data_IF_947243046523
#
_entry.id   IF_947243046523
#
_cell.length_a   1.000
_cell.length_b   1.000
_cell.length_c   1.000
_cell.angle_alpha   90.00
_cell.angle_beta   90.00
_cell.angle_gamma   90.00
#
_symmetry.space_group_name_H-M   'P 1'
#
loop_
_entity.id
_entity.type
_entity.pdbx_description
1 polymer ?
#
# COMPACT_ATOMS: atom_id res chain seq x y z
N UNK A 1 24.61 -5.03 -1.92
CA UNK A 1 23.14 -4.88 -1.73
C UNK A 1 22.78 -4.97 -0.20
N UNK A 2 22.66 -4.10 0.42
CA UNK A 2 22.50 -3.76 2.00
C UNK A 2 21.74 -5.62 2.67
N UNK A 3 22.39 -6.01 3.36
CA UNK A 3 21.46 -7.25 4.99
C UNK A 3 20.33 -6.80 5.22
N UNK A 4 19.22 -7.40 5.11
CA UNK A 4 17.83 -7.04 6.26
C UNK A 4 18.45 -7.36 7.68
N UNK A 5 19.42 -7.68 7.72
CA UNK A 5 19.82 -7.78 9.36
C UNK A 5 20.68 -6.50 9.37
N UNK A 6 21.57 -5.85 9.06
CA UNK A 6 21.73 -4.43 9.07
C UNK A 6 21.14 -3.19 9.02
N UNK A 7 19.59 -3.64 9.01
CA UNK A 7 18.81 -3.00 8.75
C UNK A 7 18.41 -1.99 10.30
N UNK A 8 18.57 -0.48 10.86
CA UNK A 8 18.09 -0.47 12.06
C UNK A 8 16.18 0.07 11.57
N UNK A 9 15.31 -0.28 12.04
CA UNK A 9 13.70 0.19 11.86
C UNK A 9 13.42 0.91 13.09
N UNK A 10 12.38 1.63 12.68
CA UNK A 10 11.97 2.46 13.62
C UNK A 10 10.69 3.10 12.84
N UNK A 11 10.03 4.04 13.52
CA UNK A 11 8.62 4.34 12.67
C UNK A 11 7.32 4.78 13.71
N UNK A 12 6.34 5.17 12.96
CA UNK A 12 5.20 5.76 13.57
C UNK A 12 3.60 4.68 13.41
N UNK A 13 3.05 4.60 14.30
CA UNK A 13 1.82 4.25 14.14
C UNK A 13 0.65 4.96 15.15
N UNK A 14 -0.60 5.00 14.42
CA UNK A 14 -1.91 5.81 15.48
C UNK A 14 -1.72 5.03 16.84
N UNK A 15 -1.33 3.48 16.73
CA UNK A 15 -2.02 2.95 17.99
C UNK A 15 -0.49 2.97 18.51
N UNK A 16 -0.80 2.76 20.17
CA UNK A 16 0.12 2.85 21.35
C UNK A 16 1.14 1.52 21.82
N UNK A 17 0.49 0.43 20.85
CA UNK A 17 1.43 -0.99 21.45
C UNK A 17 2.73 -1.64 21.06
N UNK A 18 3.30 -1.80 21.76
CA UNK A 18 4.57 -2.09 21.70
C UNK A 18 4.47 -3.09 20.69
N UNK A 19 5.86 -3.54 20.12
CA UNK A 19 6.27 -4.57 18.87
C UNK A 19 6.23 -6.15 19.57
N UNK A 20 5.99 -6.25 21.13
CA UNK A 20 5.17 -7.51 21.17
C UNK A 20 3.74 -7.67 21.28
N UNK A 21 2.94 -6.42 21.76
CA UNK A 21 1.60 -6.78 21.51
C UNK A 21 1.17 -6.53 20.43
N UNK A 22 2.45 -5.96 19.55
CA UNK A 22 1.72 -5.48 17.84
C UNK A 22 1.66 -6.89 16.79
N UNK A 23 2.86 -7.85 17.49
CA UNK A 23 2.76 -9.60 16.99
C UNK A 23 2.16 -10.34 17.53
N UNK A 24 1.50 -10.30 18.96
CA UNK A 24 -0.06 -11.04 19.58
C UNK A 24 -0.83 -10.63 18.91
N UNK A 25 -0.83 -9.11 18.15
CA UNK A 25 -2.65 -9.02 17.92
C UNK A 25 -2.39 -9.01 16.40
N UNK A 26 -1.03 -9.38 15.69
CA UNK A 26 -1.29 -9.71 14.21
C UNK A 26 -1.34 -10.64 13.72
N UNK A 27 -1.05 -12.04 14.74
CA UNK A 27 -1.13 -13.47 14.87
C UNK A 27 -0.64 -14.00 13.48
N UNK A 28 0.52 -13.41 13.17
CA UNK A 28 1.59 -14.03 12.08
C UNK A 28 2.46 -15.00 12.00
N UNK A 29 3.05 -14.71 13.20
CA UNK A 29 4.37 -15.58 13.66
C UNK A 29 4.07 -16.94 14.45
N UNK A 30 4.68 -18.11 14.63
CA UNK A 30 3.88 -19.10 15.55
C UNK A 30 3.96 -18.51 16.91
N UNK A 31 3.24 -19.30 17.60
CA UNK A 31 3.79 -18.91 18.99
C UNK A 31 4.79 -18.85 19.36
N UNK A 32 5.47 -20.06 19.38
CA UNK A 32 6.67 -20.34 20.27
C UNK A 32 8.36 -19.12 20.12
N UNK A 33 7.79 -19.07 17.84
CA UNK A 33 8.55 -18.20 17.96
C UNK A 33 8.81 -16.66 18.34
N UNK A 34 7.11 -16.14 18.60
CA UNK A 34 6.48 -15.04 19.28
C UNK A 34 7.31 -14.96 20.81
N UNK A 35 7.12 -16.14 21.67
CA UNK A 35 7.54 -16.01 22.45
C UNK A 35 8.94 -16.31 22.75
N UNK A 36 10.03 -16.47 22.17
CA UNK A 36 11.13 -16.08 22.12
C UNK A 36 11.84 -14.63 21.29
N UNK A 37 10.62 -13.89 20.65
CA UNK A 37 10.76 -12.52 20.29
C UNK A 37 10.48 -11.54 21.48
N UNK A 38 9.40 -12.27 22.06
CA UNK A 38 8.82 -10.95 23.40
C UNK A 38 10.09 -9.99 24.01
N UNK A 39 11.16 -10.68 24.69
CA UNK A 39 12.15 -9.97 25.16
C UNK A 39 13.48 -9.01 24.17
N UNK A 40 12.95 -8.84 22.92
CA UNK A 40 13.36 -8.01 22.21
C UNK A 40 12.71 -6.84 21.71
N UNK A 41 11.21 -6.98 21.25
CA UNK A 41 9.90 -6.52 21.18
C UNK A 41 9.42 -5.71 21.91
N UNK A 42 9.60 -6.52 23.13
CA UNK A 42 8.81 -5.44 24.26
C UNK A 42 9.58 -4.10 24.54
N UNK A 43 8.47 -3.29 24.71
CA UNK A 43 9.36 -1.90 24.93
C UNK A 43 9.66 -0.94 23.39
N UNK A 44 9.83 -1.68 22.76
CA UNK A 44 9.54 -1.49 21.24
C UNK A 44 8.87 -0.37 21.15
N UNK A 45 8.46 0.53 21.25
CA UNK A 45 6.82 2.01 20.38
C UNK A 45 7.12 2.10 19.28
N UNK A 46 6.45 2.16 18.58
CA UNK A 46 5.79 3.42 17.54
C UNK A 46 5.68 4.56 18.15
N UNK A 47 6.53 5.97 17.42
CA UNK A 47 6.28 7.27 17.09
C UNK A 47 4.72 7.64 17.43
N UNK A 48 4.10 8.91 17.83
CA UNK A 48 3.14 8.68 17.66
C UNK A 48 2.87 9.21 16.25
N UNK A 49 1.17 9.14 15.44
CA UNK A 49 1.22 9.08 14.13
C UNK A 49 0.40 10.28 13.79
N UNK A 50 0.25 11.23 12.49
CA UNK A 50 -0.57 11.98 12.07
C UNK A 50 -1.76 11.26 11.75
N UNK A 51 -3.23 11.07 11.98
CA UNK A 51 -4.76 10.70 11.72
C UNK A 51 -5.42 11.78 11.50
N UNK A 52 -6.12 11.57 10.42
CA UNK A 52 -6.81 12.20 9.07
C UNK A 52 -8.41 11.18 9.34
N UNK A 53 -9.14 11.45 10.13
CA UNK A 53 -10.26 10.44 10.38
C UNK A 53 -10.93 9.94 9.01
N UNK A 54 -10.80 11.21 7.79
CA UNK A 54 -11.60 11.17 6.68
C UNK A 54 -10.89 10.37 5.71
N UNK A 55 -9.56 9.89 5.85
CA UNK A 55 -8.54 9.66 4.96
C UNK A 55 -8.51 7.47 4.93
N UNK A 56 -9.05 6.55 6.26
CA UNK A 56 -9.39 5.61 6.29
C UNK A 56 -10.41 5.40 6.92
N UNK A 57 -10.37 4.00 7.17
CA UNK A 57 -11.84 3.84 7.60
C UNK A 57 -12.61 3.99 8.92
N UNK A 58 -13.80 4.92 8.95
CA UNK A 58 -14.32 5.12 10.42
C UNK A 58 -13.85 3.56 11.78
N UNK A 59 -14.36 2.58 10.91
CA UNK A 59 -13.27 1.63 12.07
C UNK A 59 -12.33 1.40 12.59
N UNK A 60 -11.59 2.29 12.25
CA UNK A 60 -9.98 2.72 12.87
C UNK A 60 -9.89 3.34 14.19
N UNK A 61 -10.68 4.12 14.28
CA UNK A 61 -11.24 5.45 15.41
C UNK A 61 -10.86 4.67 16.81
N UNK A 62 -11.06 3.77 17.76
CA UNK A 62 -10.97 3.00 18.46
C UNK A 62 -9.17 2.60 18.30
N UNK A 63 -8.40 2.44 17.64
CA UNK A 63 -7.10 2.13 17.51
C UNK A 63 -6.46 3.09 17.66
N UNK A 64 -6.66 4.87 17.29
CA UNK A 64 -6.11 5.68 17.27
C UNK A 64 -5.85 6.09 18.35
N UNK A 65 -4.99 5.80 19.32
CA UNK A 65 -4.87 6.45 20.86
C UNK A 65 -2.98 7.04 21.07
N UNK A 66 -2.13 6.99 19.43
CA UNK A 66 -0.98 7.59 19.46
C UNK A 66 -1.23 8.46 18.08
N UNK A 67 -1.42 9.85 18.73
CA UNK A 67 -1.77 10.81 17.78
C UNK A 67 -0.77 11.86 17.85
N UNK A 68 -0.43 12.63 16.94
CA UNK A 68 -0.01 13.74 17.05
C UNK A 68 -1.01 14.96 17.08
N UNK A 69 -0.83 16.18 18.01
CA UNK A 69 -1.94 17.23 17.80
C UNK A 69 -1.07 18.15 16.89
N UNK A 70 -1.73 19.00 16.26
CA UNK A 70 -1.61 20.52 15.32
C UNK A 70 -2.52 20.16 14.17
N UNK A 71 -1.30 20.99 13.59
CA UNK A 71 -1.74 21.42 11.71
C UNK A 71 -1.21 20.67 11.12
N UNK A 72 -1.82 20.82 10.00
CA UNK A 72 -1.13 20.37 8.41
C UNK A 72 0.48 20.63 8.36
N UNK A 73 0.52 21.48 9.19
CA UNK A 73 2.02 22.49 8.57
C UNK A 73 3.11 21.60 10.03
N UNK A 74 2.37 21.56 11.22
CA UNK A 74 2.57 21.18 12.36
C UNK A 74 3.02 20.00 12.20
N UNK A 75 2.67 19.00 11.60
CA UNK A 75 2.82 17.82 12.04
C UNK A 75 3.87 17.36 10.14
N UNK A 76 3.87 18.12 9.36
CA UNK A 76 5.38 18.01 8.53
C UNK A 76 6.48 18.57 9.27
N UNK A 77 6.48 19.58 9.73
CA UNK A 77 8.14 20.04 10.62
C UNK A 77 7.89 18.89 11.62
N UNK A 78 6.97 18.21 12.29
CA UNK A 78 7.22 17.27 13.42
C UNK A 78 7.67 16.17 12.49
N UNK A 79 7.46 15.24 11.68
CA UNK A 79 7.87 13.89 11.12
C UNK A 79 9.72 14.41 10.79
N UNK A 80 9.42 16.02 10.08
CA UNK A 80 10.98 16.34 9.61
C UNK A 80 12.02 16.42 10.36
N UNK A 81 11.42 16.56 11.97
CA UNK A 81 12.15 16.63 13.43
C UNK A 81 12.61 15.04 13.48
N UNK A 82 11.48 14.10 13.16
CA UNK A 82 11.64 12.49 13.55
C UNK A 82 13.34 12.04 13.12
N UNK A 83 12.57 12.15 11.85
CA UNK A 83 13.18 11.72 10.69
C UNK A 83 14.82 11.76 10.86
N UNK A 84 15.30 13.41 11.47
CA UNK A 84 16.60 13.69 11.57
C UNK A 84 17.11 13.32 13.37
N UNK A 85 15.90 13.52 14.08
CA UNK A 85 16.36 12.89 15.02
C UNK A 85 16.88 11.16 15.54
N UNK A 86 15.95 10.45 14.76
CA UNK A 86 16.23 9.00 13.96
C UNK A 86 18.02 9.04 13.52
N UNK A 87 17.71 9.40 12.24
CA UNK A 87 19.05 9.93 11.87
C UNK A 87 20.99 9.71 12.63
N UNK A 88 19.99 10.79 13.35
CA UNK A 88 21.79 11.15 14.40
C UNK A 88 21.10 10.13 15.27
N UNK A 89 20.89 9.90 16.26
CA UNK A 89 20.83 9.06 17.15
C UNK A 89 21.11 7.68 16.88
N UNK A 90 20.50 7.04 15.71
CA UNK A 90 21.56 5.67 15.30
C UNK A 90 22.74 6.28 14.02
N UNK A 91 22.61 7.46 14.06
CA UNK A 91 24.59 7.66 13.15
C UNK A 91 24.24 6.98 11.71
N UNK A 92 22.75 7.14 11.22
CA UNK A 92 23.36 6.63 9.77
C UNK A 92 23.28 7.86 8.49
N UNK A 93 23.88 7.46 7.73
CA UNK A 93 23.59 7.65 6.83
C UNK A 93 22.56 8.10 5.80
N UNK A 94 22.04 7.22 5.77
CA UNK A 94 20.65 6.65 4.65
C UNK A 94 19.41 6.57 5.60
N UNK A 95 18.34 7.12 5.20
CA UNK A 95 17.01 6.60 5.47
C UNK A 95 16.19 6.35 4.71
N UNK A 96 15.56 5.84 4.64
CA UNK A 96 14.30 5.56 3.60
C UNK A 96 13.15 5.44 4.64
N UNK A 97 11.77 6.14 4.22
CA UNK A 97 10.46 6.32 4.72
C UNK A 97 9.61 5.09 4.07
N UNK A 98 8.88 4.61 4.17
CA UNK A 98 8.25 3.49 3.76
C UNK A 98 6.70 3.50 4.22
N UNK A 99 5.86 3.15 3.54
CA UNK A 99 4.39 3.91 4.11
C UNK A 99 3.85 2.10 4.06
N UNK A 100 3.35 1.73 5.16
CA UNK A 100 2.40 0.35 5.24
C UNK A 100 1.48 0.07 6.20
N UNK A 101 0.75 1.51 6.13
CA UNK A 101 0.00 1.75 6.93
C UNK A 101 -1.36 1.67 6.57
N UNK A 102 -2.52 1.61 7.09
CA UNK A 102 -3.80 1.61 6.38
C UNK A 102 -3.97 2.03 5.17
N UNK A 103 -4.66 1.82 4.17
CA UNK A 103 -5.18 1.79 2.76
C UNK A 103 -5.92 3.57 2.91
N UNK A 104 -5.29 4.61 2.96
CA UNK A 104 -6.38 5.64 2.60
C UNK A 104 -7.16 5.74 1.31
N UNK A 105 -8.04 6.47 1.15
CA UNK A 105 -8.41 6.82 0.04
C UNK A 105 -8.11 7.54 -1.01
N UNK A 106 -8.69 7.70 -1.87
CA UNK A 106 -7.38 8.70 -2.98
C UNK A 106 -8.05 10.00 -2.10
N UNK A 107 -7.26 11.31 -3.35
CA UNK A 107 -7.24 12.53 -2.89
C UNK A 107 -7.56 12.92 -4.18
N UNK A 108 -8.53 13.76 -4.27
CA UNK A 108 -8.50 14.75 -5.53
C UNK A 108 -7.06 15.43 -5.96
N UNK A 109 -6.97 15.09 -7.07
CA UNK A 109 -5.93 15.82 -8.02
C UNK A 109 -6.50 16.96 -9.00
N UNK A 110 -6.23 18.29 -8.75
CA UNK A 110 -6.40 19.73 -9.42
C UNK A 110 -5.65 20.68 -9.23
N UNK A 111 -5.37 21.55 -10.18
CA UNK A 111 -5.05 22.84 -10.23
C UNK A 111 -4.88 23.83 -9.50
N UNK A 112 -4.00 24.12 -8.67
CA UNK A 112 -3.85 25.25 -7.45
C UNK A 112 -3.78 24.42 -6.10
N UNK A 113 -4.57 22.88 -6.15
CA UNK A 113 -3.75 22.06 -4.98
C UNK A 113 -3.03 21.46 -4.66
N UNK A 114 -2.35 20.18 -5.80
CA UNK A 114 -1.38 19.16 -5.39
C UNK A 114 -0.94 19.09 -7.01
N UNK A 115 -0.94 19.98 -7.67
CA UNK A 115 -0.57 19.70 -9.40
C UNK A 115 0.83 19.93 -9.65
N UNK A 116 1.54 20.99 -8.66
CA UNK A 116 2.89 20.93 -8.90
C UNK A 116 3.32 21.57 -7.47
N UNK A 117 4.77 21.09 -7.30
CA UNK A 117 5.41 21.41 -6.03
C UNK A 117 5.10 22.55 -5.06
N UNK A 118 4.82 23.77 -6.08
CA UNK A 118 4.30 25.37 -5.22
C UNK A 118 3.35 24.99 -4.70
N UNK A 119 2.29 24.74 -5.19
CA UNK A 119 0.56 24.64 -4.93
C UNK A 119 0.80 23.74 -3.95
N UNK A 120 1.22 22.43 -4.04
CA UNK A 120 1.63 21.63 -2.93
C UNK A 120 1.82 22.21 -1.70
N UNK A 121 2.78 22.67 -1.42
CA UNK A 121 3.70 23.12 -0.14
C UNK A 121 2.73 24.35 0.19
N UNK A 122 1.70 24.75 -0.52
CA UNK A 122 0.90 26.07 -0.15
C UNK A 122 -0.23 25.81 0.50
N UNK A 123 -0.55 24.17 0.12
CA UNK A 123 -2.08 23.77 0.60
C UNK A 123 -1.23 23.13 1.84
N UNK A 124 -0.80 22.33 1.79
CA UNK A 124 -0.17 21.68 3.61
C UNK A 124 0.41 22.73 4.24
N UNK A 125 0.52 24.16 3.94
CA UNK A 125 0.43 25.36 5.18
C UNK A 125 -1.21 26.42 5.23
N UNK A 126 -1.44 26.19 4.31
CA UNK A 126 -3.15 26.17 4.46
C UNK A 126 -4.35 25.37 5.28
N UNK A 127 -3.45 23.68 5.29
CA UNK A 127 -4.36 22.67 5.69
C UNK A 127 -5.25 22.31 5.19
N UNK A 128 -5.06 22.25 3.55
CA UNK A 128 -6.29 22.19 2.94
C UNK A 128 -6.72 20.26 2.63
N UNK A 129 -8.36 20.29 2.95
CA UNK A 129 -8.14 18.87 3.14
C UNK A 129 -7.65 18.35 2.15
N UNK A 130 -7.69 17.88 0.90
CA UNK A 130 -7.35 16.83 0.37
C UNK A 130 -5.75 16.65 0.08
N UNK A 131 -5.21 16.86 1.42
CA UNK A 131 -3.80 16.29 1.75
C UNK A 131 -3.88 15.20 2.79
N UNK A 132 -3.35 14.24 2.41
CA UNK A 132 -3.50 13.08 3.45
C UNK A 132 -2.39 12.98 4.29
N UNK A 133 -2.62 11.91 4.80
CA UNK A 133 -1.42 12.13 5.82
C UNK A 133 -0.43 11.38 5.24
N UNK A 134 -0.51 10.25 3.90
CA UNK A 134 0.50 9.69 3.49
C UNK A 134 1.56 10.73 2.44
N UNK A 135 0.73 11.64 1.83
CA UNK A 135 1.41 13.14 1.66
C UNK A 135 2.21 13.79 2.40
N UNK A 136 1.83 14.02 3.20
CA UNK A 136 2.92 14.75 4.57
C UNK A 136 4.32 13.75 4.79
N UNK A 137 3.99 12.35 5.03
CA UNK A 137 5.26 11.44 4.72
C UNK A 137 5.65 11.90 4.13
N UNK A 138 5.40 11.68 2.89
CA UNK A 138 5.78 11.36 1.57
C UNK A 138 6.77 13.22 0.97
N UNK A 139 6.03 14.25 1.75
CA UNK A 139 6.64 15.78 1.61
C UNK A 139 7.79 15.90 2.67
N UNK A 140 7.84 15.17 3.80
CA UNK A 140 8.46 15.30 4.83
C UNK A 140 9.43 14.72 4.51
N UNK A 141 9.61 13.09 4.22
CA UNK A 141 10.95 12.45 3.06
C UNK A 141 11.45 13.12 2.78
N UNK A 142 11.06 13.49 1.22
CA UNK A 142 11.80 14.04 0.40
C UNK A 142 12.37 15.93 0.75
N UNK A 143 11.67 16.95 1.58
CA UNK A 143 12.66 17.49 2.49
C UNK A 143 13.86 16.86 3.26
N UNK A 144 13.56 15.78 3.62
CA UNK A 144 14.91 15.69 4.37
C UNK A 144 15.58 14.85 3.76
N UNK A 145 15.58 14.47 2.45
CA UNK A 145 16.35 13.86 1.26
C UNK A 145 16.49 12.48 1.63
N UNK A 146 15.41 12.25 2.10
CA UNK A 146 15.08 10.49 2.28
C UNK A 146 13.88 9.65 1.27
N UNK A 147 14.22 9.08 0.95
CA UNK A 147 13.85 8.16 -0.36
C UNK A 147 12.06 8.00 0.20
N UNK A 148 11.08 7.74 -0.45
CA UNK A 148 9.49 7.45 -0.04
C UNK A 148 9.53 6.55 -0.66
N UNK A 149 8.92 5.24 0.12
CA UNK A 149 8.33 3.96 -0.52
C UNK A 149 6.68 4.17 -0.25
N UNK A 150 6.02 4.05 -1.30
CA UNK A 150 4.71 3.72 -0.72
C UNK A 150 3.78 2.25 -1.14
N UNK A 151 3.82 1.56 -0.17
CA UNK A 151 3.25 0.02 -0.04
C UNK A 151 1.81 0.21 -0.37
N UNK A 152 1.25 1.34 -0.07
CA UNK A 152 -0.45 1.11 -0.30
C UNK A 152 -0.87 1.60 -1.30
N UNK A 153 -2.67 1.56 -1.74
CA UNK A 153 -2.69 1.48 -3.49
C UNK A 153 -3.28 3.44 -3.04
N UNK A 154 -3.52 3.45 -2.59
CA UNK A 154 -3.75 5.23 -2.54
C UNK A 154 -2.42 5.87 -3.23
N UNK A 155 -3.09 7.15 -3.85
CA UNK A 155 -2.38 7.94 -5.36
C UNK A 155 -1.86 8.91 -4.01
N UNK A 156 -0.49 9.01 -3.13
CA UNK A 156 0.21 9.52 -2.41
C UNK A 156 1.01 10.35 -3.31
N UNK A 157 1.65 9.69 -4.34
CA UNK A 157 2.72 10.07 -5.63
C UNK A 157 2.31 11.17 -6.56
N UNK A 158 1.04 12.20 -5.86
CA UNK A 158 0.17 13.01 -6.75
C UNK A 158 1.57 13.93 -7.33
N UNK A 159 0.99 14.64 -8.76
CA UNK A 159 2.05 15.31 -9.42
C UNK A 159 2.98 16.78 -9.03
N UNK A 160 2.51 17.24 -7.52
CA UNK A 160 3.47 18.11 -6.78
C UNK A 160 4.54 17.30 -6.05
N UNK A 161 4.39 16.03 -5.57
CA UNK A 161 5.05 15.13 -4.74
C UNK A 161 6.27 14.97 -5.51
N UNK A 162 5.17 14.29 -6.69
CA UNK A 162 6.81 14.13 -8.07
C UNK A 162 7.18 15.20 -8.49
N UNK A 163 6.90 16.21 -8.34
CA UNK A 163 7.70 17.20 -8.68
C UNK A 163 9.06 17.79 -7.78
N UNK A 164 8.02 17.73 -6.28
CA UNK A 164 9.30 18.58 -5.33
C UNK A 164 9.98 16.94 -4.95
N UNK A 165 10.07 15.68 -5.27
CA UNK A 165 10.94 14.64 -5.57
C UNK A 165 11.73 14.95 -6.57
N UNK A 166 11.85 15.46 -7.66
CA UNK A 166 13.09 15.64 -8.83
C UNK A 166 13.71 17.22 -8.25
N UNK A 167 12.53 18.26 -7.88
CA UNK A 167 13.68 19.40 -7.38
C UNK A 167 15.18 18.71 -6.47
N UNK A 168 14.20 18.14 -5.17
CA UNK A 168 15.27 17.50 -4.24
C UNK A 168 16.24 16.37 -4.48
N UNK A 169 15.69 15.93 -5.86
CA UNK A 169 17.17 14.67 -6.34
C UNK A 169 16.26 13.34 -5.17
N UNK A 170 15.49 13.12 -4.82
CA UNK A 170 15.28 12.02 -4.11
C UNK A 170 14.59 10.66 -4.61
N UNK A 171 14.84 9.70 -4.46
CA UNK A 171 13.66 9.06 -4.59
C UNK A 171 12.61 8.84 -4.39
N UNK A 172 11.14 8.69 -5.08
CA UNK A 172 9.53 7.89 -4.33
C UNK A 172 9.53 6.87 -5.59
N UNK A 173 8.79 5.73 -4.89
CA UNK A 173 7.88 4.18 -5.25
C UNK A 173 7.11 4.02 -5.16
N UNK A 174 6.31 3.50 -5.96
CA UNK A 174 5.09 2.80 -5.25
C UNK A 174 3.82 2.45 -6.66
N UNK A 175 2.80 2.30 -6.90
CA UNK A 175 1.85 2.22 -5.40
C UNK A 175 1.61 0.49 -5.52
N UNK A 176 1.20 0.52 -3.84
CA UNK A 176 0.76 -0.85 -3.69
C UNK A 176 1.77 -2.17 -3.62
N UNK A 177 1.87 -2.98 -2.88
CA UNK A 177 2.71 -4.23 -2.53
C UNK A 177 1.98 -5.35 -3.46
N UNK A 178 2.95 -5.63 -4.31
CA UNK A 178 2.57 -6.82 -5.39
C UNK A 178 2.65 -7.98 -4.89
N UNK A 179 2.04 -8.52 -4.12
CA UNK A 179 1.98 -9.95 -3.14
C UNK A 179 1.08 -11.10 -4.06
N UNK A 180 0.53 -11.68 -3.26
CA UNK A 180 0.27 -13.40 -3.60
C UNK A 180 -0.51 -13.28 -5.26
N UNK A 181 -1.75 -12.58 -5.03
CA UNK A 181 -2.99 -12.98 -6.22
C UNK A 181 -2.40 -12.38 -7.30
N UNK A 182 -2.14 -10.42 -6.87
CA UNK A 182 -1.54 -10.09 -8.27
C UNK A 182 -0.27 -9.85 -8.90
N UNK A 183 0.68 -10.87 -8.05
CA UNK A 183 2.10 -11.22 -8.46
C UNK A 183 1.56 -12.08 -9.42
N UNK A 184 0.49 -13.41 -9.19
CA UNK A 184 0.50 -14.45 -9.97
C UNK A 184 -0.54 -14.02 -11.26
N UNK A 185 -1.48 -13.75 -11.09
CA UNK A 185 -2.37 -13.18 -12.24
C UNK A 185 -1.51 -12.01 -13.22
N UNK A 186 -0.33 -11.32 -13.26
CA UNK A 186 0.56 -10.87 -13.90
C UNK A 186 1.53 -11.90 -14.77
N UNK A 187 1.66 -12.53 -14.09
CA UNK A 187 2.32 -13.64 -14.62
C UNK A 187 1.61 -14.75 -15.41
N UNK A 188 0.77 -14.93 -15.07
CA UNK A 188 -0.39 -15.82 -15.64
C UNK A 188 -1.03 -15.03 -16.63
N UNK A 189 -1.53 -13.78 -16.94
CA UNK A 189 -1.76 -13.36 -17.93
C UNK A 189 -0.73 -12.77 -18.98
N UNK A 190 0.63 -12.46 -18.59
CA UNK A 190 1.62 -12.43 -19.62
C UNK A 190 2.14 -13.81 -20.50
N UNK A 191 1.80 -15.32 -19.81
CA UNK A 191 1.60 -16.08 -20.12
C UNK A 191 0.71 -16.25 -21.15
N UNK A 192 -0.54 -16.43 -20.99
CA UNK A 192 -2.02 -16.30 -21.78
C UNK A 192 -2.08 -15.88 -22.95
N UNK A 193 -1.47 -14.53 -22.98
CA UNK A 193 -1.10 -13.74 -24.21
C UNK A 193 0.00 -13.91 -24.87
N UNK A 194 0.82 -14.06 -24.37
CA UNK A 194 2.08 -14.29 -25.08
C UNK A 194 2.32 -16.07 -25.75
N UNK A 195 1.16 -17.10 -25.35
CA UNK A 195 1.18 -17.92 -25.95
C UNK A 195 0.02 -18.02 -27.36
N UNK A 196 -0.97 -16.83 -27.34
CA UNK A 196 -2.27 -16.35 -28.42
C UNK A 196 -2.96 -16.76 -27.60
N UNK A 197 -3.52 -17.09 -26.30
CA UNK A 197 -4.48 -17.42 -25.59
C UNK A 197 -5.24 -15.90 -25.29
N UNK A 198 -6.24 -16.26 -25.73
CA UNK A 198 -7.29 -14.35 -25.34
C UNK A 198 -7.66 -14.46 -23.98
N UNK A 199 -7.10 -14.16 -22.53
CA UNK A 199 -8.11 -13.53 -21.48
C UNK A 199 -9.74 -12.77 -22.30
N UNK A 200 -10.85 -13.51 -21.90
CA UNK A 200 -11.66 -12.34 -21.98
C UNK A 200 -12.70 -12.06 -21.35
N UNK A 201 -12.85 -12.94 -19.46
CA UNK A 201 -13.15 -12.53 -18.63
C UNK A 201 -12.08 -12.94 -17.09
N UNK A 202 -11.90 -12.00 -16.05
CA UNK A 202 -10.94 -12.45 -15.06
C UNK A 202 -11.73 -11.85 -14.11
N UNK A 203 -11.92 -13.01 -13.37
CA UNK A 203 -12.89 -12.46 -12.00
C UNK A 203 -11.67 -12.96 -10.53
N UNK A 204 -11.62 -11.86 -9.81
CA UNK A 204 -10.78 -12.34 -9.10
C UNK A 204 -11.53 -11.94 -6.78
N UNK A 205 -11.90 -13.01 -6.53
CA UNK A 205 -12.28 -12.85 -5.39
C UNK A 205 -11.22 -12.95 -4.23
N UNK A 206 -11.42 -12.22 -2.97
CA UNK A 206 -10.53 -12.40 -2.11
C UNK A 206 -11.08 -12.25 -0.76
N UNK A 207 -11.07 -12.72 0.36
CA UNK A 207 -11.06 -12.41 1.93
C UNK A 207 -10.27 -12.62 2.73
N UNK A 208 -10.10 -11.85 3.62
CA UNK A 208 -8.83 -12.10 4.93
C UNK A 208 -9.68 -11.10 5.74
N UNK A 209 -9.11 -11.24 7.06
CA UNK A 209 -9.78 -11.26 8.51
C UNK A 209 -8.82 -10.63 9.31
N UNK A 210 -7.75 -9.96 8.70
CA UNK A 210 -6.91 -9.08 9.76
C UNK A 210 -6.97 -7.58 9.51
N UNK A 211 -6.28 -6.54 9.95
CA UNK A 211 -6.67 -5.00 10.25
C UNK A 211 -7.03 -4.66 8.58
N UNK A 212 -6.06 -4.82 8.10
CA UNK A 212 -6.21 -4.64 6.21
C UNK A 212 -7.92 -4.89 5.89
N UNK A 213 -8.19 -6.45 5.59
CA UNK A 213 -9.17 -6.47 5.29
C UNK A 213 -10.57 -5.48 6.31
N UNK A 214 -9.79 -5.62 7.21
CA UNK A 214 -11.42 -4.45 8.15
C UNK A 214 -11.17 -3.03 7.68
N UNK A 215 -10.06 -2.43 7.27
CA UNK A 215 -10.17 -1.27 7.12
C UNK A 215 -10.87 -1.32 5.45
N UNK A 216 -10.62 -2.20 4.71
CA UNK A 216 -11.16 -2.14 3.46
C UNK A 216 -12.20 -3.12 2.98
N UNK A 217 -13.28 -2.85 4.43
CA UNK A 217 -14.29 -2.99 4.46
C UNK A 217 -15.62 -2.11 4.39
N UNK A 218 -14.65 -0.29 4.43
CA UNK A 218 -15.27 0.40 3.10
C UNK A 218 -15.53 0.93 1.88
N UNK A 219 -16.09 1.34 1.91
CA UNK A 219 -16.25 1.68 -0.01
C UNK A 219 -14.99 2.29 -0.32
N UNK A 220 -14.24 3.46 0.31
CA UNK A 220 -13.73 4.62 -0.42
C UNK A 220 -11.92 4.04 -0.49
N UNK A 221 -11.75 3.08 0.58
CA UNK A 221 -10.44 2.45 0.78
C UNK A 221 -10.64 1.27 -0.27
N UNK A 222 -11.81 0.52 0.01
CA UNK A 222 -11.62 -0.25 -1.02
C UNK A 222 -11.50 -0.04 -2.62
N UNK A 223 -12.01 1.28 -2.95
CA UNK A 223 -11.99 1.51 -4.00
C UNK A 223 -10.26 2.20 -5.17
N UNK A 224 -9.67 2.27 -3.93
CA UNK A 224 -7.96 2.35 -4.01
C UNK A 224 -7.34 0.92 -4.48
N UNK A 225 -8.00 0.46 -3.61
CA UNK A 225 -6.97 -1.22 -4.03
C UNK A 225 -8.06 -2.02 -5.26
N UNK A 226 -8.97 -1.48 -5.37
CA UNK A 226 -9.82 -1.93 -7.00
C UNK A 226 -9.18 -1.10 -7.87
N UNK A 227 -8.89 -0.04 -8.15
CA UNK A 227 -8.13 0.66 -9.44
C UNK A 227 -6.58 -0.09 -9.41
N UNK A 228 -5.89 -0.09 -8.36
CA UNK A 228 -4.50 -1.21 -8.71
C UNK A 228 -4.31 -2.33 -9.27
N UNK A 229 -5.47 -2.89 -8.36
CA UNK A 229 -5.52 -4.70 -9.03
C UNK A 229 -5.43 -4.82 -9.80
N UNK A 230 -7.16 -3.71 -10.61
CA UNK A 230 -7.66 -3.56 -11.70
C UNK A 230 -6.90 -3.50 -12.89
N UNK A 231 -6.17 -2.64 -12.95
CA UNK A 231 -4.71 -2.03 -14.02
C UNK A 231 -3.83 -2.79 -14.57
N UNK A 232 -4.12 -3.94 -13.79
CA UNK A 232 -2.31 -5.11 -13.73
C UNK A 232 -2.21 -5.57 -15.25
N UNK A 233 -2.97 -5.70 -15.92
CA UNK A 233 -3.49 -6.55 -17.43
C UNK A 233 -3.91 -5.26 -18.33
N UNK A 234 -3.48 -4.06 -18.23
CA UNK A 234 -3.85 -3.32 -19.31
C UNK A 234 -2.70 -3.08 -20.46
N UNK A 235 -1.38 -3.09 -19.83
CA UNK A 235 -0.14 -3.31 -20.75
C UNK A 235 0.21 -4.73 -21.64
N UNK A 236 -0.30 -6.01 -20.76
CA UNK A 236 -0.83 -6.83 -21.69
C UNK A 236 -1.54 -7.18 -22.88
N UNK A 237 -2.83 -6.50 -22.59
CA UNK A 237 -3.81 -6.42 -23.69
C UNK A 237 -3.36 -5.69 -24.43
N UNK A 238 -2.97 -4.20 -24.55
CA UNK A 238 -2.14 -3.56 -25.19
C UNK A 238 -0.64 -3.96 -26.61
N UNK A 239 -0.30 -4.58 -25.93
CA UNK A 239 0.77 -5.62 -26.35
C UNK A 239 0.85 -6.40 -26.95
N UNK A 240 -0.71 -7.10 -27.86
CA UNK A 240 -0.96 -8.08 -28.13
C UNK A 240 -2.38 -7.41 -29.51
N UNK A 241 -2.03 -6.28 -30.35
CA UNK A 241 -2.84 -5.90 -31.33
C UNK A 241 -4.00 -7.40 -32.15
N UNK A 242 -2.94 -8.59 -32.30
CA UNK A 242 -3.58 -9.42 -32.63
C UNK A 242 -4.98 -10.21 -32.30
N UNK A 243 -5.22 -10.36 -31.22
CA UNK A 243 -5.84 -10.99 -30.09
C UNK A 243 -6.82 -9.89 -29.85
N UNK A 244 -6.31 -8.63 -29.28
CA UNK A 244 -7.28 -7.72 -28.49
C UNK A 244 -7.33 -6.52 -29.83
N UNK A 245 -8.67 -6.12 -30.09
CA UNK A 245 -8.58 -4.91 -31.13
C UNK A 245 -8.50 -3.58 -30.28
N UNK A 246 -8.41 -2.13 -30.93
CA UNK A 246 -8.23 -0.99 -29.98
C UNK A 246 -9.49 -0.91 -28.87
N UNK A 247 -8.96 -0.78 -28.05
CA UNK A 247 -9.87 -0.47 -26.73
C UNK A 247 -10.62 -2.00 -26.33
N UNK A 248 -10.40 -2.78 -26.75
CA UNK A 248 -10.61 -3.86 -25.98
C UNK A 248 -10.00 -4.56 -25.06
N UNK A 249 -10.87 -4.39 -23.88
CA UNK A 249 -10.51 -5.51 -22.62
C UNK A 249 -11.27 -6.58 -22.02
N UNK A 250 -11.12 -7.73 -21.33
CA UNK A 250 -11.50 -8.12 -20.93
C UNK A 250 -12.16 -8.04 -19.64
N UNK A 251 -13.61 -8.50 -19.55
CA UNK A 251 -14.45 -8.22 -18.20
C UNK A 251 -13.18 -8.21 -17.24
N UNK A 252 -12.86 -7.69 -16.49
CA UNK A 252 -12.31 -7.39 -15.24
C UNK A 252 -12.93 -7.26 -13.69
N UNK A 253 -13.21 -8.52 -12.96
CA UNK A 253 -13.78 -8.05 -11.46
C UNK A 253 -12.85 -8.04 -10.63
N UNK A 254 -13.26 -6.98 -9.42
CA UNK A 254 -12.30 -7.75 -8.40
C UNK A 254 -13.16 -7.49 -6.81
N UNK A 255 -13.12 -8.30 -6.12
CA UNK A 255 -13.96 -8.55 -4.98
C UNK A 255 -12.74 -8.67 -3.67
N UNK A 256 -13.07 -7.83 -2.88
CA UNK A 256 -12.08 -7.99 -1.26
C UNK A 256 -13.84 -8.26 -0.38
N UNK A 257 -14.01 -9.23 0.68
CA UNK A 257 -14.51 -9.34 1.87
C UNK A 257 -13.59 -9.25 2.78
N UNK A 258 -14.17 -8.92 3.97
CA UNK A 258 -14.12 -8.74 5.52
C UNK A 258 -14.38 -10.13 6.28
N UNK A 259 -13.40 -10.80 6.21
CA UNK A 259 -14.11 -12.59 6.80
C UNK A 259 -13.11 -12.76 8.43
N UNK A 260 -13.55 -12.33 9.47
CA UNK A 260 -12.77 -12.21 10.78
C UNK A 260 -11.84 -13.92 11.08
N UNK A 261 -12.30 -14.71 10.79
CA UNK A 261 -12.30 -15.74 10.89
C UNK A 261 -10.66 -16.66 10.38
N UNK A 262 -10.43 -16.11 9.17
CA UNK A 262 -9.22 -16.16 8.11
C UNK A 262 -8.13 -15.48 9.03
N UNK A 263 -8.16 -14.57 9.78
CA UNK A 263 -6.93 -13.76 10.35
C UNK A 263 -6.33 -13.21 8.90
N UNK A 264 -5.10 -13.36 9.11
CA UNK A 264 -3.66 -12.65 7.82
C UNK A 264 -3.67 -14.17 6.85
N UNK A 265 -4.46 -14.91 7.29
CA UNK A 265 -4.61 -16.15 5.86
C UNK A 265 -5.62 -15.81 4.93
N UNK A 266 -4.90 -14.72 4.23
CA UNK A 266 -5.86 -14.36 3.26
C UNK A 266 -6.27 -15.69 2.12
N UNK A 267 -7.58 -15.78 1.47
CA UNK A 267 -7.52 -16.06 0.28
C UNK A 267 -8.00 -15.79 -0.83
N UNK A 268 -7.76 -16.04 -1.88
CA UNK A 268 -7.88 -15.63 -3.55
C UNK A 268 -8.54 -16.61 -3.98
N UNK A 269 -9.51 -16.29 -4.82
CA UNK A 269 -10.04 -17.06 -5.66
C UNK A 269 -10.40 -16.36 -7.33
N UNK A 270 -9.57 -16.84 -7.90
CA UNK A 270 -9.76 -16.48 -9.57
C UNK A 270 -10.22 -17.50 -10.30
N UNK A 271 -11.02 -16.80 -11.14
CA UNK A 271 -11.32 -17.30 -12.38
C UNK A 271 -11.01 -16.85 -13.82
N UNK A 272 -9.91 -17.95 -14.51
CA UNK A 272 -9.57 -16.67 -15.87
C UNK A 272 -10.21 -18.01 -16.96
N UNK A 273 -11.66 -17.01 -17.58
CA UNK A 273 -11.61 -17.62 -19.53
C UNK A 273 -11.01 -17.04 -20.31
N UNK A 274 -10.81 -17.75 -21.02
CA UNK A 274 -10.00 -17.46 -22.41
C UNK A 274 -10.62 -18.01 -23.67
N UNK A 275 -10.49 -17.40 -24.82
CA UNK A 275 -11.15 -17.88 -26.13
C UNK A 275 -9.58 -18.56 -26.72
N UNK A 276 -9.74 -19.79 -27.11
CA UNK A 276 -8.84 -20.51 -28.09
C UNK A 276 -9.33 -21.05 -29.36
N UNK A 277 -8.66 -21.25 -30.17
CA UNK A 277 -8.25 -21.91 -31.41
C UNK A 277 -9.69 -22.60 -31.66
N UNK A 278 -10.59 -21.94 -33.07
CA UNK A 278 -11.78 -22.88 -33.33
C UNK A 278 -12.94 -22.59 -32.65
N UNK A 279 -13.38 -21.10 -31.80
CA UNK A 279 -14.23 -21.16 -30.52
C UNK A 279 -14.10 -21.75 -29.56
N UNK A 280 -12.83 -22.64 -29.16
CA UNK A 280 -12.61 -23.62 -27.71
C UNK A 280 -12.98 -22.01 -27.23
N UNK A 281 -13.39 -22.42 -25.31
CA UNK A 281 -13.39 -22.26 -24.16
C UNK A 281 -12.10 -22.34 -23.66
N UNK A 282 -10.89 -21.86 -22.98
CA UNK A 282 -10.07 -22.36 -21.77
C UNK A 282 -10.70 -21.48 -20.55
N UNK A 283 -10.98 -22.39 -19.39
CA UNK A 283 -11.07 -22.12 -17.95
C UNK A 283 -10.27 -22.61 -16.59
N UNK A 284 -9.62 -21.44 -15.99
CA UNK A 284 -8.78 -21.78 -14.99
C UNK A 284 -9.62 -21.48 -14.06
N UNK A 285 -9.31 -21.83 -13.26
CA UNK A 285 -9.87 -21.68 -11.75
C UNK A 285 -9.34 -22.09 -10.98
N UNK A 286 -8.84 -21.15 -10.20
CA UNK A 286 -7.63 -20.81 -9.08
C UNK A 286 -7.79 -20.85 -7.23
N UNK A 287 -7.53 -21.11 -6.47
CA UNK A 287 -7.68 -21.04 -5.52
C UNK A 287 -5.98 -21.11 -4.21
N UNK A 288 -5.59 -19.45 -4.32
CA UNK A 288 -4.55 -19.21 -3.44
C UNK A 288 -4.69 -18.75 -2.21
N UNK A 289 -3.89 -19.58 -0.94
CA UNK A 289 -3.98 -19.69 0.19
C UNK A 289 -2.94 -18.44 0.55
N UNK A 290 -2.80 -17.43 0.80
CA UNK A 290 -1.81 -16.28 0.85
C UNK A 290 -1.51 -16.17 2.31
N UNK A 291 -0.79 -16.44 3.17
CA UNK A 291 -0.17 -15.51 4.60
C UNK A 291 0.50 -14.23 4.08
N UNK A 292 -0.05 -13.23 3.59
CA UNK A 292 -0.48 -11.65 3.33
C UNK A 292 0.65 -11.02 3.80
N UNK A 293 0.75 -11.51 5.11
CA UNK A 293 1.95 -10.16 5.97
C UNK A 293 3.49 -11.48 5.61
N UNK A 294 3.39 -12.56 5.55
CA UNK A 294 4.91 -13.46 5.29
C UNK A 294 4.93 -13.26 3.55
N UNK A 295 3.94 -13.09 3.14
CA UNK A 295 4.60 -12.40 1.44
C UNK A 295 4.40 -10.80 1.40
N UNK A 296 4.12 -10.12 2.22
CA UNK A 296 4.74 -9.06 2.03
C UNK A 296 5.63 -8.09 2.06
N UNK A 297 6.38 -9.17 3.44
CA UNK A 297 7.85 -8.86 3.85
C UNK A 297 8.70 -10.05 3.16
N UNK A 298 8.79 -10.69 2.45
CA UNK A 298 9.17 -11.65 1.28
C UNK A 298 10.15 -11.09 0.72
#
# INVERSE_FOLDING_TARGET
MVNPNDLVIGGWDISSLDLAQAMERARVLDYDLQRQLVPHMQGIKPLPSIYYPDFIAANQADRADNVLPGTKKEHLEQLRKDIREFKAKNQLDKVIVLWSANTERFCEVAEGLNDNAVNLMASIEAGAEEISPSTIFAVASILEGCAFVNGSPQNTLVPGVVQLALQHKVLVGGDDFKTGQTKFKSALVEFLVGAGIKPVAITSYNHLGNNDGKNLSSHRQFRSKEISKSNVVDDMVASNPIIYKPDEHPDHTVVIKYVPYVGDSKRAMDEYVSEIFMGGINTIALHNTCEDSLLAIS
#
